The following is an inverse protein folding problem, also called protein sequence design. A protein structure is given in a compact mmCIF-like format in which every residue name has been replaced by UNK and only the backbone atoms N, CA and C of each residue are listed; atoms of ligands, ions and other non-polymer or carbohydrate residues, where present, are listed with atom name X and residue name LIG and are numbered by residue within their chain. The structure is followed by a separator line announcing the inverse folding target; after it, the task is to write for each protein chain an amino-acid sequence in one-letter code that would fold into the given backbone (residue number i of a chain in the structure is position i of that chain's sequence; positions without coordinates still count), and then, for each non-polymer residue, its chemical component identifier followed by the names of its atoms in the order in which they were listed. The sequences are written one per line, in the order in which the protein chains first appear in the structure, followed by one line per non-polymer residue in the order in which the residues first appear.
data_IF_914113999491
#
_entry.id   IF_914113999491
#
_cell.length_a   1.000
_cell.length_b   1.000
_cell.length_c   1.000
_cell.angle_alpha   90.00
_cell.angle_beta   90.00
_cell.angle_gamma   90.00
#
_symmetry.space_group_name_H-M   'P 1'
#
loop_
_entity.id
_entity.type
_entity.pdbx_description
1 polymer ?
#
# COMPACT_ATOMS: atom_id res chain seq x y z
N UNK A 1 5.49 -22.70 -18.27
CA UNK A 1 4.25 -22.06 -18.12
C UNK A 1 4.13 -21.88 -16.58
N UNK A 2 3.46 -20.73 -16.55
CA UNK A 2 3.14 -20.53 -14.83
C UNK A 2 1.28 -20.66 -14.45
N UNK A 3 1.54 -21.24 -13.63
CA UNK A 3 -0.33 -21.36 -13.16
C UNK A 3 -0.36 -20.77 -11.69
N UNK A 4 -1.98 -20.54 -11.46
CA UNK A 4 -2.39 -19.86 -10.60
C UNK A 4 -3.28 -20.79 -9.97
N UNK A 5 -2.91 -21.73 -9.02
CA UNK A 5 -4.79 -22.81 -8.12
C UNK A 5 -5.06 -21.57 -6.98
N UNK A 6 -6.16 -21.11 -7.23
CA UNK A 6 -7.01 -21.11 -6.37
C UNK A 6 -8.09 -21.96 -5.83
N UNK A 7 -7.78 -22.38 -4.67
CA UNK A 7 -8.85 -23.79 -4.03
C UNK A 7 -10.02 -22.63 -3.31
N UNK A 8 -11.42 -23.09 -3.63
CA UNK A 8 -12.10 -22.11 -2.97
C UNK A 8 -13.92 -22.86 -3.67
N UNK A 9 -14.69 -23.36 -2.56
CA UNK A 9 -15.96 -23.38 -3.44
C UNK A 9 -16.82 -21.95 -3.68
N UNK A 10 -17.06 -22.32 -5.20
CA UNK A 10 -17.13 -21.27 -5.98
C UNK A 10 -18.93 -20.93 -5.54
N UNK A 11 -19.37 -20.50 -4.41
CA UNK A 11 -20.81 -19.63 -4.34
C UNK A 11 -20.31 -18.71 -3.91
N UNK A 12 -20.84 -17.21 -4.85
CA UNK A 12 -20.87 -15.92 -4.54
C UNK A 12 -19.94 -15.22 -3.87
N UNK A 13 -18.69 -15.41 -4.60
CA UNK A 13 -17.75 -14.36 -3.93
C UNK A 13 -18.14 -13.00 -4.99
N UNK A 14 -18.84 -12.25 -4.04
CA UNK A 14 -18.96 -10.79 -5.14
C UNK A 14 -17.36 -10.63 -4.66
N UNK A 15 -16.49 -10.39 -5.83
CA UNK A 15 -15.11 -9.53 -6.13
C UNK A 15 -15.58 -8.42 -4.99
N UNK A 16 -14.53 -8.11 -3.36
CA UNK A 16 -14.18 -7.48 -3.18
C UNK A 16 -13.69 -6.32 -3.56
N UNK A 17 -13.78 -4.79 -4.08
CA UNK A 17 -13.30 -4.18 -4.88
C UNK A 17 -11.94 -2.97 -3.47
N UNK A 18 -11.27 -3.30 -3.82
CA UNK A 18 -10.31 -2.52 -3.16
C UNK A 18 -10.51 -0.85 -3.45
N UNK A 19 -10.76 -0.40 -2.33
CA UNK A 19 -10.86 1.10 -2.17
C UNK A 19 -10.09 1.91 -2.40
N UNK A 20 -9.09 1.70 -1.51
CA UNK A 20 -7.51 2.68 -1.37
C UNK A 20 -6.29 1.56 -0.99
N UNK A 21 -5.45 2.19 -1.32
CA UNK A 21 -4.29 1.49 -0.57
C UNK A 21 -3.30 2.31 0.05
N UNK A 22 -2.52 2.10 1.20
CA UNK A 22 -1.57 3.07 1.46
C UNK A 22 0.06 1.98 2.11
N UNK A 23 0.88 2.83 0.95
CA UNK A 23 2.56 2.31 1.64
C UNK A 23 2.79 2.65 2.94
N UNK A 24 3.78 1.74 3.91
CA UNK A 24 3.73 2.49 5.18
C UNK A 24 5.14 2.43 5.38
N UNK A 25 5.84 2.87 5.52
CA UNK A 25 7.75 3.04 5.93
C UNK A 25 7.60 3.59 7.29
N UNK A 26 8.70 2.78 8.18
CA UNK A 26 9.53 3.33 8.86
C UNK A 26 10.47 4.56 8.67
N UNK A 27 10.19 5.69 9.75
CA UNK A 27 11.22 6.90 8.85
C UNK A 27 11.96 6.73 10.58
N UNK A 28 13.24 7.16 10.53
CA UNK A 28 14.41 7.99 10.96
C UNK A 28 14.51 9.20 10.97
N UNK A 29 14.29 9.90 9.68
CA UNK A 29 14.43 11.37 8.91
C UNK A 29 13.67 11.60 8.38
N UNK A 30 13.01 12.72 8.05
CA UNK A 30 12.13 13.55 7.52
C UNK A 30 12.14 14.85 7.50
N UNK A 31 12.65 15.53 6.90
CA UNK A 31 12.69 16.92 7.06
C UNK A 31 12.25 17.50 6.11
N UNK A 32 11.16 17.53 5.39
CA UNK A 32 10.22 18.07 4.03
C UNK A 32 9.69 19.14 4.84
N UNK A 33 10.24 20.47 4.87
CA UNK A 33 9.57 21.62 5.21
C UNK A 33 9.10 22.51 4.35
N UNK A 34 9.66 22.58 2.98
CA UNK A 34 9.17 23.08 1.56
C UNK A 34 9.13 22.25 0.41
N UNK A 35 8.60 22.71 -0.37
CA UNK A 35 8.50 22.14 -1.49
C UNK A 35 9.68 22.16 -2.64
N UNK A 36 9.94 20.72 -3.13
CA UNK A 36 11.07 20.52 -3.66
C UNK A 36 10.73 19.14 -4.70
N UNK A 37 11.93 19.54 -5.90
CA UNK A 37 11.03 18.60 -7.36
C UNK A 37 12.99 17.68 -7.75
N UNK A 38 11.79 16.54 -8.08
CA UNK A 38 12.91 15.53 -8.39
C UNK A 38 13.58 15.65 -9.99
N UNK A 39 14.35 15.15 -10.01
CA UNK A 39 15.26 15.46 -11.01
C UNK A 39 14.80 15.07 -12.67
N UNK A 40 15.12 15.78 -13.52
CA UNK A 40 14.04 16.11 -14.91
C UNK A 40 12.29 15.83 -14.71
N UNK A 41 12.22 16.28 -14.03
CA UNK A 41 10.69 16.30 -13.63
C UNK A 41 10.23 15.07 -13.24
N UNK A 42 11.42 13.74 -12.34
CA UNK A 42 10.30 12.88 -12.37
C UNK A 42 9.73 12.84 -11.38
N UNK A 43 9.05 13.92 -10.39
CA UNK A 43 8.03 14.09 -9.51
C UNK A 43 8.28 15.50 -8.68
N UNK A 44 8.17 15.36 -7.29
CA UNK A 44 7.91 16.59 -6.31
C UNK A 44 6.92 15.83 -5.17
N UNK A 45 7.85 16.87 -3.85
CA UNK A 45 7.06 16.45 -2.56
C UNK A 45 6.60 18.36 -2.56
N UNK A 46 5.59 18.23 -1.63
CA UNK A 46 5.59 19.83 -1.03
C UNK A 46 4.26 19.41 0.10
N UNK A 47 4.43 19.92 0.96
CA UNK A 47 3.66 20.37 2.25
C UNK A 47 2.82 20.67 2.34
N UNK A 48 1.42 20.31 2.57
CA UNK A 48 0.03 20.96 2.43
C UNK A 48 -0.85 21.08 4.07
N UNK A 49 -1.02 22.21 4.03
CA UNK A 49 -2.04 22.96 4.86
C UNK A 49 -1.37 23.01 5.96
N UNK A 50 -2.22 22.82 7.54
CA UNK A 50 -1.46 22.44 9.06
C UNK A 50 -1.37 21.15 9.35
N UNK A 51 -0.50 21.09 10.28
CA UNK A 51 -0.58 19.73 10.48
C UNK A 51 -2.04 19.42 11.27
N UNK A 52 -2.05 17.71 10.94
CA UNK A 52 -3.51 17.65 11.81
C UNK A 52 -3.23 16.64 12.78
N UNK A 53 -4.27 16.70 13.64
CA UNK A 53 -4.24 15.83 15.08
C UNK A 53 -5.41 14.97 14.47
N UNK A 54 -4.72 13.16 14.53
CA UNK A 54 -5.58 12.42 14.40
C UNK A 54 -5.38 11.78 15.50
N UNK A 55 -6.42 11.58 16.63
CA UNK A 55 -6.13 10.40 17.85
C UNK A 55 -5.44 11.46 18.84
N UNK A 56 -4.25 10.79 18.72
CA UNK A 56 -2.89 11.62 19.22
C UNK A 56 -1.81 11.60 18.76
N UNK A 57 -2.09 11.40 17.27
CA UNK A 57 -1.09 11.36 16.49
C UNK A 57 -0.70 13.09 15.74
N UNK A 58 0.28 13.38 16.20
CA UNK A 58 0.65 14.72 14.88
C UNK A 58 0.79 14.34 13.49
N UNK A 59 0.02 14.58 12.27
CA UNK A 59 0.48 14.17 11.42
C UNK A 59 0.75 15.67 10.23
N UNK A 60 1.70 15.12 9.06
CA UNK A 60 1.95 16.53 8.13
C UNK A 60 1.72 16.04 7.22
N UNK A 61 0.54 16.69 6.73
CA UNK A 61 0.03 16.24 5.24
C UNK A 61 1.16 16.82 3.69
N UNK A 62 1.34 16.13 2.90
CA UNK A 62 2.23 16.10 1.56
C UNK A 62 0.79 15.89 0.18
N UNK A 63 1.51 17.03 -0.64
CA UNK A 63 1.00 16.12 -2.15
C UNK A 63 2.81 16.09 -2.73
N UNK A 64 2.49 14.72 -3.28
CA UNK A 64 3.35 13.94 -3.78
C UNK A 64 2.99 13.65 -5.27
N UNK A 65 4.21 14.14 -6.18
CA UNK A 65 4.02 13.38 -7.68
C UNK A 65 4.70 12.70 -8.23
N UNK A 66 4.46 11.81 -8.86
CA UNK A 66 5.73 10.84 -10.00
C UNK A 66 5.52 10.45 -10.69
N UNK A 67 6.24 10.67 -11.86
CA UNK A 67 6.00 10.27 -13.14
C UNK A 67 6.48 9.35 -13.61
N UNK A 68 6.48 8.27 -14.18
CA UNK A 68 6.80 6.85 -14.94
C UNK A 68 6.54 6.93 -16.00
N UNK A 69 7.62 6.65 -16.57
CA UNK A 69 7.36 6.07 -18.09
C UNK A 69 7.07 5.03 -18.58
N UNK A 70 5.91 5.79 -19.57
CA UNK A 70 5.14 4.20 -20.16
C UNK A 70 5.90 3.92 -20.99
N UNK A 71 6.41 2.60 -21.70
CA UNK A 71 6.76 2.50 -23.10
C UNK A 71 5.84 1.21 -23.41
N UNK A 72 4.91 2.66 -24.88
CA UNK A 72 4.04 1.74 -25.64
C UNK A 72 4.14 2.45 -26.82
N UNK A 73 4.03 1.74 -27.70
CA UNK A 73 3.79 2.38 -29.31
C UNK A 73 2.77 2.95 -29.58
N UNK A 74 2.82 4.51 -29.46
CA UNK A 74 1.26 5.41 -29.59
C UNK A 74 1.52 6.27 -30.37
N UNK A 75 0.88 7.10 -31.23
CA UNK A 75 0.48 7.98 -31.81
C UNK A 75 0.34 9.29 -31.37
N UNK A 76 1.14 10.01 -31.06
CA UNK A 76 0.85 11.58 -30.20
C UNK A 76 0.97 12.26 -31.13
N UNK A 77 -0.03 13.20 -30.84
CA UNK A 77 -0.78 14.24 -31.36
C UNK A 77 0.64 15.36 -31.62
N UNK A 78 1.48 15.82 -32.25
CA UNK A 78 2.19 17.05 -32.12
C UNK A 78 1.74 18.90 -32.37
N UNK A 79 1.34 19.61 -31.35
CA UNK A 79 0.96 20.52 -31.04
C UNK A 79 1.23 21.90 -32.11
N UNK A 80 1.98 21.59 -32.97
CA UNK A 80 3.22 22.26 -33.45
C UNK A 80 2.29 22.24 -34.86
N UNK A 81 1.67 21.39 -35.41
CA UNK A 81 1.33 20.98 -36.75
C UNK A 81 0.16 20.36 -36.77
N UNK A 82 -0.53 19.80 -35.37
CA UNK A 82 -1.44 19.08 -35.32
C UNK A 82 -1.74 17.48 -35.99
N UNK A 83 0.01 17.18 -36.51
CA UNK A 83 -0.31 15.67 -37.45
C UNK A 83 -0.29 15.07 -35.76
N UNK A 84 -0.04 13.62 -36.41
CA UNK A 84 0.20 12.26 -35.08
C UNK A 84 1.75 11.69 -35.51
N UNK A 85 2.59 11.85 -34.80
CA UNK A 85 3.82 11.03 -34.72
C UNK A 85 3.70 9.75 -34.31
N UNK A 86 4.33 8.65 -34.41
CA UNK A 86 4.77 7.54 -33.56
C UNK A 86 5.96 8.07 -32.75
N UNK A 87 5.52 7.09 -31.00
CA UNK A 87 6.22 7.72 -30.03
C UNK A 87 6.17 6.75 -29.41
N UNK A 88 7.47 5.83 -29.01
CA UNK A 88 7.43 4.37 -28.72
C UNK A 88 7.61 4.82 -26.69
N UNK A 89 7.93 6.03 -25.96
CA UNK A 89 6.98 6.51 -24.73
C UNK A 89 6.37 7.24 -24.14
N UNK A 90 5.58 7.62 -23.36
CA UNK A 90 5.30 8.96 -22.85
C UNK A 90 5.25 9.05 -21.02
N UNK A 91 5.35 9.94 -20.52
CA UNK A 91 5.65 10.47 -18.88
C UNK A 91 3.98 10.39 -18.79
N UNK A 92 3.53 9.17 -18.06
CA UNK A 92 2.37 9.25 -17.23
C UNK A 92 2.47 9.76 -15.99
N UNK A 93 1.86 10.96 -14.91
CA UNK A 93 2.10 11.64 -13.92
C UNK A 93 1.21 11.04 -12.92
N UNK A 94 1.48 10.63 -11.76
CA UNK A 94 0.88 10.19 -10.64
C UNK A 94 0.82 11.17 -9.52
N UNK A 95 0.04 12.10 -9.02
CA UNK A 95 -0.44 12.83 -8.10
C UNK A 95 -1.37 11.97 -6.29
N UNK A 96 -0.85 11.66 -5.63
CA UNK A 96 -1.28 11.43 -4.67
C UNK A 96 -0.88 12.00 -3.31
N UNK A 97 -1.44 11.93 -2.11
CA UNK A 97 -1.06 12.28 -0.89
C UNK A 97 -0.48 11.52 -0.10
N UNK A 98 0.44 11.97 0.83
CA UNK A 98 1.18 11.69 1.78
C UNK A 98 1.52 11.95 2.80
N UNK A 99 0.99 11.36 3.68
CA UNK A 99 1.41 11.93 5.35
C UNK A 99 2.43 11.39 6.31
N UNK A 100 3.20 12.37 6.80
CA UNK A 100 4.24 11.40 7.59
C UNK A 100 3.65 11.69 9.70
N UNK A 101 3.22 11.06 9.96
CA UNK A 101 3.15 10.73 11.43
C UNK A 101 4.28 11.05 12.28
N UNK A 102 4.56 11.59 12.75
CA UNK A 102 6.08 12.41 14.01
C UNK A 102 5.57 11.59 14.97
N UNK A 103 4.70 11.26 15.81
CA UNK A 103 4.40 10.47 16.80
C UNK A 103 4.97 9.13 16.91
N UNK A 104 4.43 8.18 15.37
CA UNK A 104 5.18 7.18 14.95
C UNK A 104 6.31 6.77 14.39
N UNK A 105 6.98 7.88 13.98
CA UNK A 105 7.71 8.20 12.72
C UNK A 105 7.73 7.36 11.93
N UNK A 106 6.23 7.72 10.86
CA UNK A 106 5.75 6.49 9.49
C UNK A 106 5.16 6.99 8.95
N UNK A 107 5.99 7.18 7.69
CA UNK A 107 5.35 7.47 6.17
C UNK A 107 4.11 6.70 5.36
N UNK A 108 3.14 7.51 5.48
CA UNK A 108 1.79 6.95 4.54
C UNK A 108 1.83 7.56 3.20
N UNK A 109 1.55 6.56 2.13
CA UNK A 109 1.52 7.17 1.10
C UNK A 109 1.18 6.79 0.04
N UNK A 110 -0.64 7.21 0.12
CA UNK A 110 -1.63 7.07 -1.05
C UNK A 110 -1.31 6.43 -2.54
N UNK A 111 -0.45 5.51 -2.67
CA UNK A 111 -0.29 5.19 -4.20
C UNK A 111 0.27 3.66 -4.28
N UNK A 112 0.06 3.67 -5.20
CA UNK A 112 0.41 1.87 -5.57
C UNK A 112 1.75 1.37 -5.11
N UNK A 113 2.18 0.12 -4.83
CA UNK A 113 3.09 -0.25 -3.73
C UNK A 113 4.83 0.42 -4.97
N UNK A 114 4.48 -0.27 -5.96
CA UNK A 114 5.65 0.25 -7.26
C UNK A 114 5.97 1.83 -7.28
N UNK A 115 5.03 2.87 -7.14
CA UNK A 115 5.11 3.99 -7.39
C UNK A 115 5.62 4.34 -6.60
N UNK A 116 4.88 3.91 -4.85
CA UNK A 116 5.79 4.34 -3.49
C UNK A 116 6.80 4.05 -3.33
N UNK A 117 7.53 3.10 -3.83
CA UNK A 117 8.99 2.63 -4.02
C UNK A 117 9.84 3.39 -4.30
N UNK A 118 9.33 3.40 -5.87
CA UNK A 118 10.32 4.18 -6.46
C UNK A 118 9.97 5.77 -6.08
N UNK A 119 9.32 6.58 -6.17
CA UNK A 119 9.15 7.93 -5.15
C UNK A 119 10.22 7.73 -4.37
N UNK A 120 9.91 7.09 -3.35
CA UNK A 120 10.76 6.91 -1.94
C UNK A 120 12.27 6.69 -2.46
N UNK A 121 12.93 6.18 -3.09
CA UNK A 121 14.43 5.69 -3.94
C UNK A 121 14.58 6.81 -4.42
N UNK A 122 14.04 7.79 -5.35
CA UNK A 122 14.35 9.16 -5.97
C UNK A 122 14.55 10.24 -4.67
N UNK A 123 13.64 9.85 -3.38
CA UNK A 123 14.03 10.99 -2.95
C UNK A 123 15.34 10.38 -1.88
N UNK A 124 15.29 9.71 -1.67
CA UNK A 124 16.77 8.87 -0.98
C UNK A 124 17.93 9.36 -1.44
N UNK A 125 17.99 9.01 -2.92
CA UNK A 125 19.00 9.47 -3.63
C UNK A 125 19.47 11.37 -3.87
N UNK A 126 18.50 11.28 -3.94
CA UNK A 126 18.49 13.02 -4.61
C UNK A 126 18.61 14.16 -3.28
N UNK A 127 18.10 14.06 -2.07
CA UNK A 127 17.87 14.52 -0.77
C UNK A 127 18.19 13.60 0.35
N UNK A 128 19.75 13.43 0.83
CA UNK A 128 20.12 12.14 1.88
C UNK A 128 20.17 13.07 2.48
N UNK A 129 20.53 14.62 2.55
CA UNK A 129 20.28 15.61 3.75
C UNK A 129 19.04 15.14 4.55
N UNK A 130 17.52 15.19 3.72
CA UNK A 130 16.63 15.66 4.09
C UNK A 130 16.11 13.94 4.98
N UNK A 131 16.15 13.08 4.00
CA UNK A 131 15.72 11.73 4.77
C UNK A 131 16.35 10.78 4.45
N UNK A 132 16.18 9.90 5.33
CA UNK A 132 17.08 8.25 5.76
C UNK A 132 16.78 7.63 4.61
N UNK A 133 17.42 6.40 4.48
CA UNK A 133 16.94 5.29 3.83
C UNK A 133 15.52 4.49 5.12
N UNK A 134 14.72 4.29 3.98
CA UNK A 134 12.98 4.11 4.84
C UNK A 134 13.35 2.85 4.39
N UNK A 135 12.78 2.14 5.84
CA UNK A 135 12.42 0.73 5.72
C UNK A 135 11.11 0.64 5.60
N UNK A 136 10.28 -0.68 4.68
CA UNK A 136 9.27 -0.79 4.51
C UNK A 136 8.94 -1.19 5.82
N UNK A 137 7.19 -0.71 6.52
CA UNK A 137 6.33 -1.34 7.50
C UNK A 137 6.27 -2.83 7.28
N UNK A 138 6.42 -3.53 8.47
CA UNK A 138 6.31 -5.51 8.84
C UNK A 138 4.72 -5.22 9.72
N UNK A 139 4.36 -5.47 9.05
CA UNK A 139 2.99 -6.11 9.49
C UNK A 139 3.12 -7.66 10.02
N UNK A 140 2.88 -8.01 11.93
CA UNK A 140 2.91 -9.05 12.22
C UNK A 140 1.49 -9.91 11.83
N UNK A 141 2.15 -10.89 11.12
CA UNK A 141 0.65 -11.83 10.31
C UNK A 141 0.31 -12.66 11.42
N UNK A 142 1.43 -13.32 12.62
CA UNK A 142 0.92 -14.00 13.52
C UNK A 142 -0.36 -13.51 14.51
N UNK A 143 -0.07 -12.22 15.08
CA UNK A 143 -0.28 -11.34 15.41
C UNK A 143 -1.84 -10.88 15.05
N UNK A 144 -1.94 -10.36 13.67
CA UNK A 144 -3.24 -10.27 12.82
C UNK A 144 -3.82 -11.37 13.05
N UNK A 145 -3.63 -12.66 12.56
CA UNK A 145 -4.13 -13.97 12.59
C UNK A 145 -4.84 -14.47 13.53
N UNK A 146 -3.83 -14.29 14.99
CA UNK A 146 -4.19 -14.74 16.38
C UNK A 146 -5.45 -14.00 16.84
N UNK A 147 -6.23 -12.79 16.32
CA UNK A 147 -6.92 -12.19 16.34
C UNK A 147 -7.95 -12.55 15.57
N UNK A 148 -9.05 -13.49 15.79
CA UNK A 148 -9.94 -14.39 14.97
C UNK A 148 -11.78 -13.95 15.42
N UNK A 149 -12.11 -13.19 14.50
CA UNK A 149 -13.71 -13.55 14.20
C UNK A 149 -13.48 -13.95 12.64
N UNK A 150 -12.24 -14.56 11.83
CA UNK A 150 -12.41 -14.86 10.58
C UNK A 150 -11.20 -13.94 9.96
N UNK A 151 -9.97 -14.64 9.19
CA UNK A 151 -9.23 -14.61 8.21
C UNK A 151 -10.02 -15.18 7.07
N UNK A 152 -10.15 -14.19 5.85
CA UNK A 152 -11.72 -14.42 4.68
C UNK A 152 -10.31 -14.76 3.47
N UNK A 153 -9.14 -14.18 3.19
CA UNK A 153 -7.85 -14.46 2.13
C UNK A 153 -6.28 -14.44 2.68
N UNK A 154 -5.78 -15.65 2.30
CA UNK A 154 -4.76 -15.70 2.72
C UNK A 154 -3.91 -16.45 1.50
N UNK A 155 -2.48 -15.35 1.38
CA UNK A 155 -1.98 -15.58 -0.09
C UNK A 155 -0.39 -15.68 0.48
N UNK A 156 -0.07 -16.51 0.02
CA UNK A 156 1.68 -17.19 0.03
C UNK A 156 2.31 -18.00 -0.89
N UNK A 157 3.44 -17.54 -1.29
CA UNK A 157 4.42 -18.17 -2.16
C UNK A 157 4.42 -19.84 -2.02
N UNK A 158 4.90 -20.41 -2.63
CA UNK A 158 4.95 -22.20 -2.84
C UNK A 158 6.34 -22.22 -3.71
N UNK A 159 7.32 -22.71 -2.78
CA UNK A 159 8.93 -22.99 -3.30
C UNK A 159 8.95 -24.57 -3.51
N UNK A 160 7.88 -25.39 -3.16
CA UNK A 160 8.17 -27.06 -3.27
C UNK A 160 7.04 -27.43 -4.59
N UNK A 161 6.82 -26.19 -5.41
CA UNK A 161 5.80 -26.97 -6.19
C UNK A 161 6.73 -26.33 -7.68
N UNK A 162 6.89 -26.92 -8.81
CA UNK A 162 7.69 -26.93 -9.84
C UNK A 162 6.83 -25.98 -10.86
N UNK A 163 5.87 -25.77 -10.83
CA UNK A 163 4.71 -25.41 -11.65
C UNK A 163 3.80 -24.33 -11.25
N UNK A 164 3.75 -24.29 -9.70
CA UNK A 164 2.76 -23.55 -9.38
C UNK A 164 3.85 -22.31 -8.30
N UNK A 165 3.92 -20.71 -8.42
CA UNK A 165 4.39 -19.99 -7.73
C UNK A 165 3.46 -19.32 -6.48
N UNK A 166 2.57 -19.14 -6.66
CA UNK A 166 1.49 -19.24 -5.53
C UNK A 166 0.48 -19.71 -5.30
N UNK A 167 -0.24 -19.78 -3.63
CA UNK A 167 -1.47 -20.35 -3.74
C UNK A 167 -2.12 -19.07 -2.88
N UNK A 168 -3.64 -19.17 -2.82
CA UNK A 168 -4.58 -18.31 -2.54
C UNK A 168 -6.02 -19.05 -1.97
N UNK A 169 -6.34 -18.57 -0.55
CA UNK A 169 -7.36 -19.57 -0.04
C UNK A 169 -8.01 -18.41 0.34
N UNK A 170 -9.36 -18.39 0.25
CA UNK A 170 -10.87 -18.06 0.37
C UNK A 170 -11.51 -17.95 0.90
N UNK A 171 -12.23 -17.63 2.01
CA UNK A 171 -13.82 -18.23 2.22
C UNK A 171 -13.81 -18.11 4.12
N UNK A 172 -14.84 -18.59 4.66
CA UNK A 172 -14.98 -18.75 5.77
C UNK A 172 -13.96 -19.89 6.18
N UNK A 173 -13.32 -20.16 7.55
CA UNK A 173 -12.64 -21.10 8.32
C UNK A 173 -10.91 -21.00 6.92
N UNK A 174 -10.69 -20.12 6.39
CA UNK A 174 -9.04 -20.19 5.80
C UNK A 174 -8.53 -20.53 6.74
N UNK A 175 -8.55 -19.42 8.23
CA UNK A 175 -7.73 -19.96 9.73
C UNK A 175 -7.44 -20.80 9.53
N UNK A 176 -8.48 -22.04 9.58
CA UNK A 176 -8.39 -23.69 10.32
C UNK A 176 -7.42 -24.11 9.11
N UNK A 177 -7.03 -23.57 8.00
CA UNK A 177 -6.56 -24.57 6.83
C UNK A 177 -5.08 -25.24 7.13
N UNK A 178 -4.54 -26.14 7.31
CA UNK A 178 -2.94 -26.47 7.90
C UNK A 178 -1.73 -25.71 7.00
N UNK A 179 -2.49 -25.86 5.71
CA UNK A 179 -1.42 -24.87 4.85
C UNK A 179 -0.84 -23.57 4.70
N UNK A 180 -2.33 -22.69 5.35
CA UNK A 180 -2.41 -21.49 5.39
C UNK A 180 -1.54 -21.06 7.33
N UNK A 181 -2.09 -22.04 7.66
CA UNK A 181 -1.69 -21.57 9.22
C UNK A 181 0.08 -21.98 9.32
N UNK A 182 0.53 -23.35 8.92
CA UNK A 182 2.03 -23.43 8.28
C UNK A 182 2.84 -22.09 7.53
N UNK A 183 2.16 -21.71 6.57
CA UNK A 183 3.04 -20.20 5.48
C UNK A 183 2.66 -19.36 6.63
N UNK A 184 1.73 -18.93 7.72
CA UNK A 184 2.11 -17.78 8.21
C UNK A 184 3.24 -18.15 9.24
N UNK A 185 3.15 -19.11 10.01
CA UNK A 185 4.05 -19.85 10.79
C UNK A 185 5.51 -19.82 10.54
N UNK A 186 5.99 -20.06 9.06
CA UNK A 186 7.19 -20.39 8.30
C UNK A 186 7.18 -18.96 7.77
N UNK A 187 6.53 -18.14 7.79
CA UNK A 187 7.27 -16.64 7.21
C UNK A 187 6.73 -16.66 5.62
N UNK A 188 5.69 -17.50 5.11
CA UNK A 188 6.00 -17.53 3.28
C UNK A 188 4.47 -16.79 3.33
N UNK A 189 3.49 -16.65 4.43
CA UNK A 189 2.58 -15.69 4.08
C UNK A 189 2.89 -14.32 3.09
N UNK A 190 2.38 -14.31 2.07
CA UNK A 190 2.83 -12.48 1.21
C UNK A 190 1.62 -11.44 1.72
N UNK A 191 0.44 -11.77 2.19
CA UNK A 191 -0.40 -11.25 2.25
C UNK A 191 -1.48 -11.73 2.50
N UNK A 192 -2.62 -11.00 3.85
CA UNK A 192 -2.75 -11.47 5.14
C UNK A 192 -4.40 -10.50 4.90
N UNK A 193 -5.48 -10.56 4.03
CA UNK A 193 -6.69 -10.15 4.21
C UNK A 193 -7.42 -10.88 5.63
N UNK A 194 -7.92 -9.86 6.43
CA UNK A 194 -8.94 -10.12 8.12
C UNK A 194 -10.15 -8.82 7.76
N UNK A 195 -10.80 -9.57 8.45
CA UNK A 195 -11.58 -9.07 9.10
C UNK A 195 -11.46 -8.26 10.55
N UNK A 196 -11.16 -6.99 11.18
CA UNK A 196 -10.77 -6.47 12.15
C UNK A 196 -11.55 -5.54 12.90
N UNK A 197 -11.94 -5.45 13.85
CA UNK A 197 -12.94 -4.47 14.36
C UNK A 197 -11.96 -3.32 14.41
N UNK A 198 -12.59 -2.18 14.00
CA UNK A 198 -11.60 -1.05 14.03
C UNK A 198 -12.97 0.21 14.04
N UNK A 199 -12.70 0.86 15.14
CA UNK A 199 -13.58 1.86 16.01
C UNK A 199 -15.33 0.81 16.28
N UNK A 200 -14.93 -0.07 17.14
CA UNK A 200 -16.26 -0.95 17.26
C UNK A 200 -17.25 -1.27 15.59
N UNK A 201 -16.04 -1.48 14.53
CA UNK A 201 -17.02 -1.26 13.42
C UNK A 201 -15.77 -2.47 13.06
N UNK A 202 -17.11 -3.26 12.45
CA UNK A 202 -15.76 -4.91 11.71
C UNK A 202 -15.45 -3.99 10.23
N UNK A 203 -14.13 -4.02 9.99
CA UNK A 203 -13.52 -3.45 8.73
C UNK A 203 -12.45 -4.52 7.71
N UNK A 204 -12.80 -5.06 6.91
CA UNK A 204 -11.95 -5.75 5.88
C UNK A 204 -10.98 -5.22 5.59
N UNK A 205 -9.44 -5.47 5.94
CA UNK A 205 -8.83 -4.93 5.82
C UNK A 205 -7.38 -5.83 5.20
N UNK A 206 -6.77 -5.57 4.28
CA UNK A 206 -5.29 -6.40 3.62
C UNK A 206 -4.03 -6.09 3.96
N UNK A 207 -3.26 -6.44 4.67
CA UNK A 207 -2.29 -6.50 5.37
C UNK A 207 -0.80 -7.38 3.89
N UNK A 208 0.20 -6.00 3.29
CA UNK A 208 0.99 -7.13 2.63
C UNK A 208 2.07 -6.81 3.44
N UNK A 209 2.98 -8.10 3.19
CA UNK A 209 4.84 -7.94 3.74
C UNK A 209 5.40 -6.74 3.36
N UNK A 210 5.21 -6.40 1.93
CA UNK A 210 5.60 -4.97 1.45
C UNK A 210 4.78 -3.81 2.35
N UNK A 211 4.38 -3.86 3.29
CA UNK A 211 4.28 -2.66 4.01
C UNK A 211 2.86 -1.77 3.33
N UNK A 212 1.71 -2.55 3.11
CA UNK A 212 0.64 -1.82 2.48
C UNK A 212 -0.60 -2.51 2.82
N UNK A 213 -0.93 -1.52 3.44
CA UNK A 213 -2.72 -1.69 3.97
C UNK A 213 -3.77 -1.06 2.95
N UNK A 214 -4.20 -2.49 2.51
CA UNK A 214 -5.46 -1.99 1.28
C UNK A 214 -6.58 -2.48 2.36
N UNK A 215 -7.46 -1.41 1.79
CA UNK A 215 -8.53 -1.06 2.40
C UNK A 215 -9.81 -1.30 1.53
N UNK A 216 -10.14 -2.43 1.63
CA UNK A 216 -11.59 -3.00 1.00
C UNK A 216 -13.15 -2.00 1.50
N UNK A 217 -13.27 -2.23 2.97
CA UNK A 217 -14.18 -1.53 3.83
C UNK A 217 -13.91 0.31 3.55
N UNK A 218 -15.24 1.06 3.24
CA UNK A 218 -14.96 2.34 3.00
C UNK A 218 -15.00 2.94 4.50
N UNK A 219 -14.30 3.91 4.14
CA UNK A 219 -14.24 4.63 6.24
C UNK A 219 -15.76 5.40 5.94
N UNK A 220 -16.13 6.33 7.29
CA UNK A 220 -16.94 6.79 7.44
C UNK A 220 -17.00 8.41 6.29
N UNK A 221 -16.30 8.79 6.40
CA UNK A 221 -15.87 9.73 5.17
C UNK A 221 -14.89 9.75 4.45
N UNK A 222 -15.38 9.51 2.97
CA UNK A 222 -14.91 9.17 1.33
C UNK A 222 -13.88 9.97 1.31
N UNK A 223 -12.97 10.90 2.07
CA UNK A 223 -11.92 11.35 1.73
C UNK A 223 -10.38 10.75 1.82
N UNK A 224 -9.01 11.30 1.58
CA UNK A 224 -8.11 10.95 2.13
C UNK A 224 -7.77 10.83 3.27
N UNK A 225 -8.24 12.06 4.54
CA UNK A 225 -8.29 11.91 5.81
C UNK A 225 -8.98 10.68 6.42
N UNK A 226 -9.63 10.63 5.60
CA UNK A 226 -11.15 9.82 6.71
C UNK A 226 -10.07 8.33 6.33
N UNK A 227 -9.63 8.20 4.97
CA UNK A 227 -8.66 6.72 5.24
C UNK A 227 -7.34 7.05 5.80
N UNK A 228 -7.11 7.84 5.77
CA UNK A 228 -5.62 7.96 6.50
C UNK A 228 -6.18 7.04 8.47
N UNK A 229 -7.00 8.13 8.39
CA UNK A 229 -7.46 8.05 10.18
C UNK A 229 -8.26 6.58 10.38
N UNK A 230 -8.62 5.94 9.31
CA UNK A 230 -8.85 4.39 9.19
C UNK A 230 -7.71 3.89 9.07
N UNK A 231 -6.78 4.21 8.46
CA UNK A 231 -5.04 3.43 8.55
C UNK A 231 -4.47 3.34 9.34
N UNK A 232 -4.26 4.58 10.49
CA UNK A 232 -3.96 4.85 11.64
C UNK A 232 -4.72 4.26 13.12
N UNK A 233 -5.87 4.10 12.61
CA UNK A 233 -6.83 3.57 13.73
C UNK A 233 -6.54 1.99 13.96
N UNK A 234 -6.54 1.31 12.89
CA UNK A 234 -6.30 -0.36 12.00
C UNK A 234 -4.81 -0.29 13.15
N UNK A 235 -3.37 0.50 12.56
CA UNK A 235 -2.38 0.45 13.39
C UNK A 235 -2.28 0.58 14.42
N UNK A 236 -3.70 1.31 15.10
CA UNK A 236 -3.69 1.35 16.59
C UNK A 236 -4.55 -0.18 17.21
N UNK A 237 -5.31 -0.13 16.74
CA UNK A 237 -5.77 -1.57 16.98
C UNK A 237 -4.86 -2.99 17.28
N UNK A 238 -4.12 -2.56 16.16
CA UNK A 238 -3.14 -4.01 16.16
C UNK A 238 -1.99 -4.03 16.95
N UNK A 239 -2.05 -2.68 17.60
CA UNK A 239 -0.51 -2.39 18.92
C UNK A 239 -1.21 -2.42 20.28
N UNK A 240 -2.44 -2.32 20.31
CA UNK A 240 -3.02 -2.80 21.67
C UNK A 240 -3.46 -3.78 22.23
N UNK A 241 -3.15 -4.96 21.43
CA UNK A 241 -3.47 -6.36 21.67
C UNK A 241 -2.31 -7.13 21.87
#
# INVERSE_FOLDING_TARGET
MKEIIGVGLVNNLRRLKVVKSLSIYNVNKFEFVESVSLPDSSGSIAPVGKSLTINRDTVLPFTCTYNIIINEDILAKDMKNGTYIPTESYKKSNTFSGFFDETRNLLLLMAPAAVSKNFIKELENNYPNKIDKLSTYTFDFHNIHSFERGARGIYFNVDDDTDIDTKHFFGNGVQENVEVQDAIDNDKATYLMAKIDVDNKERTIGFSRKGTLVIYSKPNDDSDQGYLQLALDTLLALSQQ
#
